data_IF_443411914680
#
_entry.id   IF_443411914680
#
_cell.length_a   1.000
_cell.length_b   1.000
_cell.length_c   1.000
_cell.angle_alpha   90.00
_cell.angle_beta   90.00
_cell.angle_gamma   90.00
#
_symmetry.space_group_name_H-M   'P 1'
#
loop_
_entity.id
_entity.type
_entity.pdbx_description
1 polymer ?
#
# COMPACT_ATOMS: atom_id res chain seq x y z
N UNK A 1 -32.82 -15.56 9.08
CA UNK A 1 -32.06 -15.10 8.36
C UNK A 1 -30.48 -15.32 9.19
N UNK A 2 -29.64 -15.40 8.58
CA UNK A 2 -27.85 -15.52 8.94
C UNK A 2 -27.19 -14.66 8.25
N UNK A 3 -26.91 -13.27 9.26
CA UNK A 3 -26.51 -11.70 8.45
C UNK A 3 -25.19 -12.65 7.79
N UNK A 4 -25.37 -12.99 6.50
CA UNK A 4 -24.22 -13.49 5.89
C UNK A 4 -22.59 -12.60 6.58
N UNK A 5 -21.74 -12.98 6.68
CA UNK A 5 -20.38 -12.25 6.74
C UNK A 5 -20.10 -11.09 5.79
N UNK A 6 -19.84 -10.15 6.15
CA UNK A 6 -19.57 -9.20 5.12
C UNK A 6 -18.57 -9.63 4.12
N UNK A 7 -18.62 -9.18 2.97
CA UNK A 7 -17.71 -9.48 1.56
C UNK A 7 -16.63 -9.18 1.93
N UNK A 8 -16.29 -7.92 2.39
CA UNK A 8 -15.01 -7.30 3.04
C UNK A 8 -15.17 -6.40 4.44
N UNK A 9 -13.72 -6.96 5.03
CA UNK A 9 -14.14 -6.61 6.79
C UNK A 9 -13.01 -5.65 6.66
N UNK A 10 -12.75 -4.18 7.34
CA UNK A 10 -11.28 -3.80 7.62
C UNK A 10 -11.20 -4.10 9.03
N UNK A 11 -9.83 -4.34 9.16
CA UNK A 11 -8.87 -4.32 10.58
C UNK A 11 -8.33 -3.18 10.91
N UNK A 12 -7.97 -2.32 11.83
CA UNK A 12 -7.86 -0.81 12.14
C UNK A 12 -5.41 -1.49 12.50
N UNK A 13 -5.49 -0.45 11.84
CA UNK A 13 -3.62 -1.14 12.10
C UNK A 13 -3.14 -0.31 12.78
N UNK A 14 -3.83 1.00 13.94
CA UNK A 14 -3.42 1.36 14.63
C UNK A 14 -2.67 2.82 14.21
N UNK A 15 -2.60 2.96 13.27
CA UNK A 15 -2.61 4.23 11.99
C UNK A 15 -3.42 4.94 11.61
N UNK A 16 -4.23 5.83 11.79
CA UNK A 16 -5.49 6.67 11.55
C UNK A 16 -5.98 6.67 10.23
N UNK A 17 -6.96 5.69 9.94
CA UNK A 17 -7.07 5.60 8.29
C UNK A 17 -6.63 4.90 7.39
N UNK A 18 -5.31 4.18 7.98
CA UNK A 18 -4.32 3.05 7.41
C UNK A 18 -5.58 1.73 7.74
N UNK A 19 -6.07 0.97 6.97
CA UNK A 19 -6.70 -0.55 7.00
C UNK A 19 -6.34 -1.32 5.86
N UNK A 20 -5.72 -2.80 6.79
CA UNK A 20 -6.08 -3.78 6.51
C UNK A 20 -7.36 -4.07 6.03
N UNK A 21 -7.24 -4.53 4.79
CA UNK A 21 -9.26 -4.91 4.16
C UNK A 21 -8.55 -6.51 3.50
N UNK A 22 -10.00 -7.23 4.22
CA UNK A 22 -10.10 -8.62 4.31
C UNK A 22 -11.21 -9.10 3.55
N UNK A 23 -10.78 -9.43 2.32
CA UNK A 23 -11.92 -9.88 1.00
C UNK A 23 -12.20 -11.31 1.66
N UNK A 24 -13.62 -11.53 1.67
CA UNK A 24 -14.15 -13.23 2.47
C UNK A 24 -13.96 -13.59 0.14
N UNK A 25 -13.15 -14.73 0.15
CA UNK A 25 -12.85 -16.04 -0.98
C UNK A 25 -14.13 -16.30 -0.87
N UNK A 26 -14.40 -16.82 -1.96
CA UNK A 26 -15.60 -17.78 -2.32
C UNK A 26 -15.39 -18.75 -3.20
N UNK A 27 -14.82 -20.03 -2.94
CA UNK A 27 -14.47 -21.30 -3.55
C UNK A 27 -15.86 -22.10 -3.72
N UNK A 28 -15.40 -22.72 -5.29
CA UNK A 28 -16.08 -23.64 -5.46
C UNK A 28 -15.18 -24.85 -6.89
N UNK A 29 -15.75 -25.85 -7.01
CA UNK A 29 -14.91 -26.64 -8.47
C UNK A 29 -14.41 -25.65 -9.26
N UNK A 30 -14.58 -24.21 -9.63
CA UNK A 30 -14.07 -23.49 -10.71
C UNK A 30 -12.58 -23.29 -10.25
N UNK A 31 -12.21 -23.25 -8.99
CA UNK A 31 -11.58 -22.28 -7.92
C UNK A 31 -11.52 -21.07 -7.31
N UNK A 32 -11.36 -20.25 -7.06
CA UNK A 32 -11.76 -19.37 -6.31
C UNK A 32 -11.96 -18.16 -6.67
N UNK A 33 -12.73 -17.44 -5.96
CA UNK A 33 -13.37 -15.62 -6.63
C UNK A 33 -12.90 -14.55 -5.06
N UNK A 34 -12.52 -13.84 -5.77
CA UNK A 34 -12.27 -12.72 -4.36
C UNK A 34 -12.47 -11.49 -5.13
N UNK A 35 -13.30 -10.77 -4.29
CA UNK A 35 -13.57 -9.41 -4.66
C UNK A 35 -12.99 -8.15 -3.56
N UNK A 36 -11.53 -7.22 -4.54
CA UNK A 36 -10.75 -6.82 -4.35
C UNK A 36 -11.58 -5.36 -4.24
N UNK A 37 -12.77 -5.56 -4.92
CA UNK A 37 -13.01 -3.98 -4.53
C UNK A 37 -14.92 -3.57 -4.57
N UNK A 38 -15.71 -2.76 -3.75
CA UNK A 38 -16.96 -2.56 -3.90
C UNK A 38 -17.28 -1.28 -3.49
N UNK A 39 -17.68 -0.46 -4.24
CA UNK A 39 -17.88 0.87 -3.78
C UNK A 39 -19.11 0.90 -2.53
N UNK A 40 -20.17 0.42 -2.99
CA UNK A 40 -20.76 0.50 -1.40
C UNK A 40 -20.24 0.09 -0.50
N UNK A 41 -19.50 -1.32 -0.50
CA UNK A 41 -18.67 -1.62 0.91
C UNK A 41 -17.86 -0.78 1.25
N UNK A 42 -17.05 -0.42 0.65
CA UNK A 42 -15.88 0.89 0.93
C UNK A 42 -16.58 2.30 1.86
N UNK A 43 -17.86 2.66 1.02
CA UNK A 43 -18.48 3.80 1.34
C UNK A 43 -19.16 3.04 3.46
N UNK A 44 -19.85 1.72 3.43
CA UNK A 44 -20.25 1.56 4.56
C UNK A 44 -18.83 1.31 5.49
N UNK A 45 -17.52 1.02 5.37
CA UNK A 45 -16.60 1.17 6.03
C UNK A 45 -16.13 2.57 6.15
N UNK A 46 -16.94 3.25 5.59
CA UNK A 46 -16.04 4.93 6.18
C UNK A 46 -14.72 5.19 5.29
N UNK A 47 -14.84 4.54 4.16
CA UNK A 47 -13.67 4.48 3.09
C UNK A 47 -14.07 5.44 2.10
N UNK A 48 -13.73 6.71 1.66
CA UNK A 48 -14.13 7.37 0.70
C UNK A 48 -13.12 7.40 -0.22
N UNK A 49 -13.26 6.32 -1.33
CA UNK A 49 -11.83 5.98 -2.37
C UNK A 49 -12.71 5.94 -3.76
N UNK A 50 -12.27 6.43 -4.82
CA UNK A 50 -12.79 6.59 -6.06
C UNK A 50 -11.90 5.94 -6.98
N UNK A 51 -11.87 4.89 -7.30
CA UNK A 51 -10.33 4.44 -8.19
C UNK A 51 -10.59 5.54 -9.60
N UNK A 52 -8.97 6.22 -9.96
CA UNK A 52 -9.24 6.71 -11.20
C UNK A 52 -7.89 5.89 -12.00
N UNK A 53 -6.79 5.59 -11.06
CA UNK A 53 -6.10 4.93 -12.28
C UNK A 53 -6.16 3.56 -11.34
N UNK A 54 -5.40 2.48 -12.74
CA UNK A 54 -4.63 1.13 -12.10
C UNK A 54 -3.86 0.52 -12.51
N UNK A 55 -2.83 -0.04 -11.64
CA UNK A 55 -1.38 -0.55 -12.63
C UNK A 55 -1.34 -1.77 -11.87
N UNK A 56 -0.07 -2.58 -12.29
CA UNK A 56 0.61 -3.34 -11.52
C UNK A 56 2.33 -3.64 -11.70
N UNK A 57 2.87 -3.92 -10.91
CA UNK A 57 4.21 -4.35 -11.20
C UNK A 57 4.59 -5.97 -10.80
N UNK A 58 5.47 -6.41 -11.70
CA UNK A 58 6.04 -7.84 -11.21
C UNK A 58 7.79 -7.30 -10.95
N UNK A 59 7.95 -8.26 -9.86
CA UNK A 59 9.06 -7.79 -9.13
C UNK A 59 10.27 -9.07 -8.92
N UNK A 60 11.27 -9.24 -9.31
CA UNK A 60 12.09 -10.48 -8.46
C UNK A 60 12.04 -9.96 -7.27
N UNK A 61 12.62 -10.80 -6.72
CA UNK A 61 13.12 -11.29 -5.12
C UNK A 61 14.24 -9.80 -5.06
N UNK A 62 13.81 -9.55 -3.85
CA UNK A 62 14.88 -8.62 -3.03
C UNK A 62 15.05 -7.15 -4.20
N UNK A 63 13.81 -6.75 -4.99
CA UNK A 63 13.22 -5.74 -5.28
C UNK A 63 12.65 -4.71 -4.18
N UNK A 64 13.15 -3.86 -4.06
CA UNK A 64 11.96 -3.09 -3.06
C UNK A 64 12.00 -1.39 -4.34
N UNK A 65 10.36 -1.06 -4.05
CA UNK A 65 10.17 -0.52 -5.22
C UNK A 65 9.53 0.41 -3.34
N UNK A 66 9.81 1.87 -3.61
CA UNK A 66 9.28 3.12 -2.48
C UNK A 66 10.30 4.07 -1.97
N UNK A 67 9.90 4.62 -1.58
CA UNK A 67 8.83 5.00 -0.63
C UNK A 67 8.36 5.80 -1.45
N UNK A 68 7.51 5.67 -1.75
CA UNK A 68 6.58 6.95 -2.99
C UNK A 68 5.16 7.40 -2.74
N UNK A 69 4.78 8.40 -2.52
CA UNK A 69 3.67 9.34 -2.79
C UNK A 69 3.38 10.48 -3.41
N UNK A 70 2.53 11.30 -4.15
CA UNK A 70 2.33 12.37 -4.69
C UNK A 70 2.14 13.72 -3.95
N UNK A 71 2.84 15.04 -3.82
CA UNK A 71 2.80 15.61 -2.92
C UNK A 71 1.15 16.61 -3.63
N UNK A 72 0.81 18.02 -2.54
CA UNK A 72 -0.72 18.14 -2.94
C UNK A 72 -0.53 19.16 -3.91
N UNK A 73 -1.35 19.56 -5.17
CA UNK A 73 -2.86 18.87 -5.34
C UNK A 73 -2.88 17.71 -5.90
N UNK A 74 -1.93 17.14 -6.23
CA UNK A 74 -2.40 15.98 -6.82
C UNK A 74 -2.08 14.66 -5.74
N UNK A 75 -1.71 14.59 -4.42
CA UNK A 75 -1.81 13.90 -3.54
C UNK A 75 -3.46 12.30 -2.94
N UNK A 76 -2.73 11.61 -3.15
CA UNK A 76 -4.23 10.41 -3.44
C UNK A 76 -4.20 9.20 -2.83
N UNK A 77 -5.06 8.54 -2.37
CA UNK A 77 -5.45 6.87 -1.69
C UNK A 77 -4.27 6.44 -2.54
N UNK A 78 -3.87 5.31 -2.03
CA UNK A 78 -4.20 3.73 -2.53
C UNK A 78 -4.55 2.96 -2.07
N UNK A 79 -5.43 1.60 -2.82
CA UNK A 79 -5.62 0.23 -2.56
C UNK A 79 -4.43 -0.60 -2.64
N UNK A 80 -3.78 -1.42 -2.35
CA UNK A 80 -2.54 -2.08 -3.05
C UNK A 80 -3.02 -3.84 -2.70
N UNK A 81 -2.32 -4.40 -2.94
CA UNK A 81 -2.69 -6.30 -2.73
C UNK A 81 -1.94 -6.82 -3.69
N UNK A 82 -1.64 -7.98 -3.07
CA UNK A 82 -0.35 -9.17 -3.94
C UNK A 82 -1.16 -10.23 -4.45
N UNK A 83 -1.36 -10.36 -6.15
CA UNK A 83 -1.93 -11.56 -6.94
C UNK A 83 -1.20 -12.47 -6.69
N UNK A 84 0.45 -12.32 -6.75
CA UNK A 84 1.04 -13.70 -7.05
C UNK A 84 2.24 -13.17 -5.74
N UNK A 85 2.78 -14.30 -5.46
CA UNK A 85 4.36 -13.96 -4.44
C UNK A 85 3.86 -13.69 -3.49
N UNK A 86 5.04 -13.55 -2.93
CA UNK A 86 4.62 -12.20 -1.24
C UNK A 86 5.75 -11.35 -1.26
N UNK A 87 5.14 -10.07 -0.50
CA UNK A 87 5.81 -8.83 -0.94
C UNK A 87 5.85 -8.28 1.07
N UNK A 88 6.75 -7.61 1.47
CA UNK A 88 6.34 -6.92 2.61
C UNK A 88 6.56 -5.70 2.51
N UNK A 89 5.17 -5.59 2.54
CA UNK A 89 4.47 -4.13 2.27
C UNK A 89 4.98 -2.85 3.38
N UNK A 90 5.38 -1.63 2.97
CA UNK A 90 5.33 -0.63 3.91
C UNK A 90 5.16 0.23 4.13
N UNK A 91 4.55 1.15 5.13
CA UNK A 91 4.17 2.37 5.12
C UNK A 91 4.25 3.44 5.88
N UNK A 92 5.10 4.28 5.63
CA UNK A 92 5.44 5.45 6.30
C UNK A 92 4.66 6.79 6.62
N UNK A 93 3.75 6.99 8.34
CA UNK A 93 3.30 8.10 8.43
C UNK A 93 4.21 9.61 8.15
N UNK A 94 3.72 10.46 7.44
CA UNK A 94 4.53 11.47 6.87
C UNK A 94 3.36 12.61 7.27
N UNK A 95 1.96 12.55 8.38
CA UNK A 95 1.15 13.37 8.93
C UNK A 95 1.64 14.21 10.31
N UNK A 96 2.05 15.21 10.20
CA UNK A 96 2.79 16.61 10.88
C UNK A 96 2.07 15.83 11.99
N UNK A 97 0.95 16.37 12.67
CA UNK A 97 0.07 15.83 13.50
C UNK A 97 -0.48 14.28 13.76
N UNK A 98 0.10 13.39 13.48
CA UNK A 98 -0.33 12.56 13.71
C UNK A 98 0.55 11.65 14.94
N UNK A 99 -0.33 11.35 15.66
CA UNK A 99 0.25 10.41 17.07
C UNK A 99 1.22 9.05 16.59
N UNK A 100 1.27 8.66 15.05
CA UNK A 100 2.12 7.68 14.77
C UNK A 100 3.23 8.91 13.29
N UNK A 101 3.11 9.65 13.71
CA UNK A 101 3.97 10.66 12.66
C UNK A 101 5.85 9.96 12.73
N UNK A 102 5.78 9.78 11.68
CA UNK A 102 7.76 9.17 11.33
C UNK A 102 7.73 8.12 11.50
N UNK A 103 6.68 7.15 12.11
CA UNK A 103 6.41 5.50 12.34
C UNK A 103 6.04 5.14 10.90
N UNK A 104 7.03 3.60 11.00
CA UNK A 104 6.40 2.85 9.66
C UNK A 104 4.88 1.53 10.44
N UNK A 105 4.24 1.44 9.06
CA UNK A 105 3.40 0.24 9.82
C UNK A 105 3.88 -1.12 7.89
N UNK A 106 3.90 -2.01 8.60
CA UNK A 106 4.48 -3.25 8.06
C UNK A 106 3.29 -4.43 7.88
N UNK A 107 3.12 -4.89 6.64
CA UNK A 107 2.19 -5.45 6.74
C UNK A 107 2.97 -7.00 5.02
N UNK A 108 2.88 -8.59 5.87
CA UNK A 108 3.31 -9.06 4.49
C UNK A 108 1.99 -9.28 3.47
N UNK A 109 1.99 -8.90 2.38
CA UNK A 109 0.86 -9.30 1.37
C UNK A 109 1.61 -10.05 0.54
N UNK A 110 0.52 -11.38 0.04
CA UNK A 110 0.42 -12.95 -0.59
C UNK A 110 -0.84 -13.48 -1.40
N UNK A 111 -0.60 -13.86 -2.37
CA UNK A 111 -1.60 -14.92 -2.76
C UNK A 111 -2.39 -15.46 -1.93
N UNK A 112 -2.07 -16.16 -0.75
CA UNK A 112 -2.70 -17.00 0.19
C UNK A 112 -3.49 -16.44 1.14
N UNK A 113 -2.68 -15.17 1.80
CA UNK A 113 -3.67 -14.24 2.73
C UNK A 113 -4.95 -13.67 2.23
N UNK A 114 -4.40 -13.10 0.36
CA UNK A 114 -5.57 -11.70 -0.17
C UNK A 114 -5.98 -10.59 0.65
N UNK A 115 -4.72 -10.33 1.30
CA UNK A 115 -4.82 -9.00 2.31
C UNK A 115 -4.69 -8.04 1.11
N UNK A 116 -5.16 -6.76 1.38
CA UNK A 116 -5.43 -5.77 0.57
C UNK A 116 -5.11 -4.57 1.59
N UNK A 117 -4.74 -3.73 1.33
CA UNK A 117 -3.99 -2.47 1.88
C UNK A 117 -4.52 -0.98 1.81
N UNK A 118 -5.21 -0.38 2.17
CA UNK A 118 -5.99 1.09 2.09
C UNK A 118 -4.77 2.16 2.60
N UNK A 119 -4.41 2.98 2.01
CA UNK A 119 -3.39 3.49 2.35
C UNK A 119 -3.72 5.22 2.18
N UNK A 120 -4.22 5.81 2.74
CA UNK A 120 -4.75 7.27 2.60
C UNK A 120 -4.30 8.19 2.28
N UNK A 121 -4.28 9.20 2.00
CA UNK A 121 -3.34 10.66 1.86
C UNK A 121 -2.75 10.73 3.02
N UNK A 122 -1.48 11.32 3.06
CA UNK A 122 -0.54 11.48 3.70
C UNK A 122 0.73 10.53 4.41
N UNK A 123 0.97 9.23 3.82
CA UNK A 123 2.02 8.44 3.90
C UNK A 123 1.93 7.69 2.79
N UNK A 124 3.64 7.66 2.80
CA UNK A 124 4.50 7.01 1.81
C UNK A 124 4.35 5.77 1.48
N UNK A 125 4.24 4.97 0.76
CA UNK A 125 4.21 3.48 0.30
C UNK A 125 5.29 3.19 -0.44
N UNK A 126 5.72 1.51 0.31
CA UNK A 126 6.92 0.87 -0.69
C UNK A 126 6.55 -0.40 -0.23
N UNK A 127 7.38 -1.05 -1.05
CA UNK A 127 7.30 -2.82 -0.63
C UNK A 127 8.61 -3.45 -0.97
N UNK A 128 9.00 -4.51 0.02
CA UNK A 128 10.23 -5.54 -0.86
C UNK A 128 9.32 -6.45 -0.84
N UNK A 129 9.95 -7.02 -2.02
CA UNK A 129 9.46 -8.18 -3.03
C UNK A 129 10.15 -9.68 -2.29
N UNK A 130 9.24 -10.41 -2.02
CA UNK A 130 10.36 -11.67 -0.58
C UNK A 130 10.23 -13.00 -1.76
N UNK A 131 9.53 -12.52 -3.04
CA UNK A 131 9.84 -14.34 -3.95
C UNK A 131 9.94 -13.24 -5.32
N UNK A 132 9.99 -14.19 -6.55
CA UNK A 132 9.92 -14.05 -7.55
C UNK A 132 8.83 -13.85 -8.30
N UNK A 133 8.86 -12.69 -9.11
CA UNK A 133 7.43 -12.90 -9.80
C UNK A 133 6.31 -12.50 -9.06
N UNK A 134 6.61 -11.33 -8.02
CA UNK A 134 5.62 -11.13 -7.29
C UNK A 134 4.87 -10.02 -7.78
N UNK A 135 3.66 -10.37 -8.12
CA UNK A 135 2.97 -9.36 -8.51
C UNK A 135 2.03 -8.45 -7.96
N UNK A 136 1.90 -7.03 -7.37
CA UNK A 136 1.63 -6.37 -6.63
C UNK A 136 0.45 -5.32 -7.90
N UNK A 137 -0.51 -5.01 -7.23
CA UNK A 137 -1.52 -4.17 -7.85
C UNK A 137 -1.93 -2.97 -7.37
N UNK A 138 -1.93 -1.83 -8.12
CA UNK A 138 -2.78 -0.75 -7.02
C UNK A 138 -3.72 -0.18 -8.19
N UNK A 139 -4.62 0.46 -6.64
CA UNK A 139 -5.91 1.35 -7.85
C UNK A 139 -5.28 2.79 -6.65
N UNK A 140 -5.37 3.84 -7.33
CA UNK A 140 -5.21 5.40 -7.13
C UNK A 140 -6.47 6.04 -6.98
N UNK A 141 -6.78 6.80 -6.67
CA UNK A 141 -8.19 8.08 -6.63
C UNK A 141 -7.70 8.86 -6.79
N UNK A 142 -6.72 9.08 -7.44
CA UNK A 142 -5.74 10.46 -8.42
C UNK A 142 -5.24 9.56 -9.82
N UNK A 143 -4.77 10.16 -10.86
CA UNK A 143 -4.12 10.00 -11.65
C UNK A 143 -2.19 10.35 -11.36
N UNK A 144 -1.37 9.52 -12.14
CA UNK A 144 -0.26 9.61 -11.82
C UNK A 144 0.25 10.92 -12.60
N UNK A 145 0.79 11.76 -11.29
CA UNK A 145 1.02 13.34 -12.06
C UNK A 145 2.65 13.64 -11.80
N UNK A 146 3.88 13.16 -12.95
CA UNK A 146 5.15 13.87 -12.98
C UNK A 146 5.31 14.87 -12.46
N UNK A 147 5.05 15.76 -11.99
CA UNK A 147 5.19 17.13 -11.44
C UNK A 147 5.35 17.26 -9.41
N UNK A 148 4.29 16.24 -9.56
CA UNK A 148 3.97 16.10 -7.73
C UNK A 148 4.35 14.93 -7.45
N UNK A 149 4.70 13.67 -8.24
CA UNK A 149 5.67 12.52 -7.78
C UNK A 149 6.66 12.57 -6.80
N UNK A 150 6.79 12.20 -5.96
CA UNK A 150 7.62 12.58 -4.61
C UNK A 150 7.94 11.23 -4.09
N UNK A 151 9.04 11.13 -2.90
CA UNK A 151 9.27 9.67 -2.13
C UNK A 151 10.19 10.30 -1.48
N UNK A 152 10.36 9.03 -0.42
CA UNK A 152 11.39 9.24 0.95
C UNK A 152 12.71 7.75 0.98
N UNK A 153 13.84 8.18 1.60
CA UNK A 153 14.73 7.22 1.11
C UNK A 153 14.18 6.15 1.92
N UNK A 154 14.12 5.04 1.32
CA UNK A 154 13.65 3.49 1.96
C UNK A 154 14.38 3.44 3.13
N UNK A 155 15.56 3.71 3.51
CA UNK A 155 16.73 3.48 5.08
C UNK A 155 16.90 4.75 5.50
N UNK A 156 15.72 5.85 5.30
CA UNK A 156 16.06 6.69 6.27
C UNK A 156 15.07 7.47 7.33
N UNK A 157 14.05 6.32 7.51
CA UNK A 157 12.96 6.16 8.90
C UNK A 157 13.32 5.35 9.43
N UNK A 158 13.82 4.67 9.67
CA UNK A 158 14.44 3.70 11.51
C UNK A 158 13.56 2.56 11.01
N UNK A 159 13.59 1.96 9.87
CA UNK A 159 13.13 0.50 9.72
C UNK A 159 13.81 -0.26 8.87
N UNK A 160 14.01 -1.24 9.76
CA UNK A 160 15.16 -2.18 9.51
C UNK A 160 14.56 -3.46 8.65
N UNK A 161 14.64 -3.21 7.52
CA UNK A 161 14.62 -4.24 6.33
C UNK A 161 15.18 -4.86 5.78
N UNK A 162 14.71 -6.49 6.15
CA UNK A 162 15.39 -7.87 6.08
C UNK A 162 16.14 -8.16 4.64
N UNK A 163 16.95 -6.74 4.06
CA UNK A 163 17.81 -7.14 2.82
C UNK A 163 18.46 -5.63 3.35
N UNK A 164 19.88 -6.61 3.27
CA UNK A 164 20.90 -4.91 3.35
C UNK A 164 21.51 -4.35 1.92
N UNK A 165 20.67 -4.88 1.01
CA UNK A 165 21.40 -4.22 -0.82
C UNK A 165 20.26 -4.76 -1.28
N UNK A 166 18.44 -4.03 -1.42
CA UNK A 166 17.66 -4.24 -2.37
C UNK A 166 18.08 -3.70 -3.94
N UNK A 167 17.71 -4.00 -4.66
CA UNK A 167 17.55 -3.31 -6.12
C UNK A 167 16.39 -2.70 -6.13
N UNK A 168 16.93 -1.32 -6.34
CA UNK A 168 16.22 -0.60 -6.61
C UNK A 168 16.56 0.35 -8.05
N UNK A 169 15.37 1.37 -8.32
CA UNK A 169 15.53 2.07 -9.17
C UNK A 169 16.74 3.19 -9.62
N UNK A 170 17.01 4.23 -10.37
CA UNK A 170 17.92 5.18 -10.40
C UNK A 170 16.92 6.37 -9.41
N UNK A 171 15.51 6.43 -9.67
CA UNK A 171 14.76 7.13 -9.27
C UNK A 171 14.29 6.87 -7.94
N UNK A 172 14.28 5.91 -7.34
CA UNK A 172 14.53 5.39 -5.92
C UNK A 172 15.61 5.87 -4.69
N UNK A 173 16.55 5.82 -5.74
CA UNK A 173 18.01 5.59 -4.88
C UNK A 173 18.17 7.43 -4.93
N UNK A 174 17.49 8.19 -5.22
CA UNK A 174 17.88 9.85 -5.24
C UNK A 174 16.34 10.52 -4.20
N UNK A 175 15.88 9.65 -3.53
CA UNK A 175 15.18 10.41 -2.55
C UNK A 175 15.62 10.80 -1.41
N UNK A 176 14.98 12.18 -1.18
CA UNK A 176 16.05 12.60 0.28
C UNK A 176 15.25 11.70 1.68
N UNK A 177 16.68 12.05 2.01
CA UNK A 177 16.40 11.22 3.51
C UNK A 177 15.05 11.93 4.12
N UNK A 178 14.33 11.00 5.52
CA UNK A 178 13.31 11.48 5.93
C UNK A 178 13.30 12.54 6.99
N UNK A 179 14.42 12.39 7.60
CA UNK A 179 14.55 14.13 8.87
C UNK A 179 14.59 14.96 7.75
N UNK A 180 15.43 15.31 6.58
CA UNK A 180 15.25 16.50 5.73
C UNK A 180 14.22 16.73 4.79
N UNK A 181 13.06 15.87 4.88
CA UNK A 181 11.97 15.99 3.88
C UNK A 181 10.98 16.70 4.83
N UNK A 182 10.79 17.94 4.65
CA UNK A 182 8.98 18.99 5.05
C UNK A 182 7.98 18.51 4.82
N UNK A 183 7.57 17.48 5.23
CA UNK A 183 6.27 17.06 4.71
C UNK A 183 5.21 18.05 4.47
N UNK A 184 4.19 18.64 3.91
CA UNK A 184 3.23 19.20 3.37
C UNK A 184 1.75 18.55 4.22
N UNK A 185 2.07 16.79 4.85
CA UNK A 185 0.56 16.31 5.51
C UNK A 185 0.71 16.96 7.01
#
# INVERSE_FOLDING_TARGET
MSVGQPMIQAVETGFAGLLVLQPRPVADRRGVFVKTFHETRFRELGIAFQPREEFYSISAKDVLRGMHFQLPPAAHAKLVYCLQGRVLDVVLDMRRNSATSGRAFTRELNAVNRELLFVPVGFAHGFLSLADDSLMVYKTDAVHSPAHDAGIAWDSFGFDWPVAHPTLSERDRKFPAWPAFETPF
#
